data_IF_280518304856
#
_entry.id   IF_280518304856
#
_cell.length_a   1.000
_cell.length_b   1.000
_cell.length_c   1.000
_cell.angle_alpha   90.00
_cell.angle_beta   90.00
_cell.angle_gamma   90.00
#
_symmetry.space_group_name_H-M   'P 1'
#
loop_
_entity.id
_entity.type
_entity.pdbx_description
1 polymer ?
#
# COMPACT_ATOMS: atom_id res chain seq x y z
N UNK A 1 -24.22 -28.31 14.11
CA UNK A 1 -24.09 -27.93 12.79
C UNK A 1 -23.13 -27.61 12.28
N UNK A 2 -22.43 -28.89 11.57
CA UNK A 2 -21.30 -29.56 10.20
C UNK A 2 -21.53 -28.42 9.53
N UNK A 3 -21.17 -27.34 9.09
CA UNK A 3 -20.79 -26.29 8.24
C UNK A 3 -19.53 -27.12 6.89
N UNK A 4 -20.49 -27.42 6.15
CA UNK A 4 -20.42 -28.20 5.01
C UNK A 4 -18.78 -27.53 5.16
N UNK A 5 -17.68 -28.28 4.48
CA UNK A 5 -16.22 -28.46 4.06
C UNK A 5 -16.26 -28.43 2.54
N UNK A 6 -17.05 -28.23 1.91
CA UNK A 6 -17.04 -27.60 0.84
C UNK A 6 -15.89 -26.95 0.21
N UNK A 7 -15.17 -27.60 -0.60
CA UNK A 7 -13.76 -26.84 -1.32
C UNK A 7 -14.18 -26.56 -2.81
N UNK A 8 -13.57 -25.56 -2.97
CA UNK A 8 -13.26 -24.97 -4.44
C UNK A 8 -11.91 -25.52 -5.34
N UNK A 9 -11.48 -25.72 -6.57
CA UNK A 9 -10.44 -25.47 -7.49
C UNK A 9 -9.67 -24.05 -7.17
N UNK A 10 -8.69 -23.92 -6.64
CA UNK A 10 -7.67 -22.58 -6.91
C UNK A 10 -7.20 -22.14 -8.26
N UNK A 11 -7.11 -21.47 -9.05
CA UNK A 11 -6.60 -21.62 -10.08
C UNK A 11 -5.62 -19.86 -9.80
N UNK A 12 -4.38 -20.06 -10.42
CA UNK A 12 -3.44 -18.81 -10.59
C UNK A 12 -3.52 -18.38 -12.18
N UNK A 13 -3.53 -16.59 -11.85
CA UNK A 13 -3.59 -16.17 -12.49
C UNK A 13 -2.61 -16.45 -13.82
N UNK A 14 -2.95 -16.77 -15.12
CA UNK A 14 -2.02 -16.65 -16.16
C UNK A 14 -1.39 -15.36 -16.90
N UNK A 15 0.01 -15.23 -17.02
CA UNK A 15 0.47 -14.29 -17.52
C UNK A 15 -0.37 -13.99 -18.93
N UNK A 16 -0.55 -15.28 -19.51
CA UNK A 16 -1.47 -14.63 -21.31
C UNK A 16 -2.68 -14.41 -21.21
N UNK A 17 -3.30 -14.59 -19.80
CA UNK A 17 -5.13 -13.90 -19.88
C UNK A 17 -4.40 -12.32 -20.59
N UNK A 18 -5.46 -12.15 -21.20
CA UNK A 18 -6.26 -10.86 -21.29
C UNK A 18 -6.53 -10.06 -20.49
N UNK A 19 -6.85 -8.98 -20.24
CA UNK A 19 -7.83 -8.70 -18.97
C UNK A 19 -9.15 -9.07 -19.16
N UNK A 20 -9.52 -8.77 -20.48
CA UNK A 20 -10.93 -9.49 -20.21
C UNK A 20 -11.33 -10.68 -19.73
N UNK A 21 -10.43 -11.92 -20.19
CA UNK A 21 -10.42 -12.98 -19.31
C UNK A 21 -10.33 -12.84 -17.99
N UNK A 22 -9.02 -12.34 -17.47
CA UNK A 22 -9.09 -12.65 -16.14
C UNK A 22 -10.38 -11.73 -15.48
N UNK A 23 -10.72 -10.95 -15.80
CA UNK A 23 -12.40 -10.17 -15.63
C UNK A 23 -13.33 -10.97 -15.27
N UNK A 24 -13.44 -11.72 -16.84
CA UNK A 24 -14.56 -12.40 -16.81
C UNK A 24 -14.55 -14.07 -15.58
N UNK A 25 -13.03 -13.81 -15.73
CA UNK A 25 -13.03 -15.26 -14.45
C UNK A 25 -13.10 -15.24 -13.40
N UNK A 26 -12.85 -13.76 -12.63
CA UNK A 26 -13.03 -13.00 -11.59
C UNK A 26 -14.27 -12.50 -11.18
N UNK A 27 -15.39 -12.59 -12.39
CA UNK A 27 -16.58 -12.45 -12.54
C UNK A 27 -17.73 -13.68 -11.80
N UNK A 28 -16.91 -14.83 -12.64
CA UNK A 28 -16.87 -15.79 -11.72
C UNK A 28 -17.10 -16.68 -10.50
N UNK A 29 -15.92 -16.10 -9.93
CA UNK A 29 -15.41 -16.42 -8.75
C UNK A 29 -16.35 -16.02 -8.04
N UNK A 30 -16.48 -14.27 -8.13
CA UNK A 30 -17.23 -13.78 -7.08
C UNK A 30 -18.79 -14.72 -6.79
N UNK A 31 -19.01 -14.88 -8.20
CA UNK A 31 -20.86 -15.57 -7.94
C UNK A 31 -20.42 -17.20 -7.34
N UNK A 32 -19.42 -17.58 -7.63
CA UNK A 32 -19.28 -18.95 -7.03
C UNK A 32 -19.13 -20.48 -7.80
N UNK A 33 -19.26 -19.45 -9.18
CA UNK A 33 -19.28 -20.39 -10.27
C UNK A 33 -17.95 -20.17 -11.06
N UNK A 34 -17.13 -20.93 -10.51
CA UNK A 34 -15.62 -21.38 -10.93
C UNK A 34 -14.49 -21.40 -9.70
N UNK A 35 -13.45 -21.98 -10.16
CA UNK A 35 -12.03 -22.08 -9.15
C UNK A 35 -12.18 -20.63 -8.63
N UNK A 36 -11.59 -20.10 -7.31
CA UNK A 36 -11.15 -19.00 -6.86
C UNK A 36 -9.93 -18.50 -7.19
N UNK A 37 -9.51 -17.80 -7.44
CA UNK A 37 -8.00 -16.99 -8.23
C UNK A 37 -7.28 -16.51 -7.26
N UNK A 38 -5.96 -17.57 -7.21
CA UNK A 38 -4.52 -16.72 -6.69
C UNK A 38 -3.43 -15.81 -7.87
N UNK A 39 -3.59 -14.53 -7.00
CA UNK A 39 -2.34 -14.02 -7.71
C UNK A 39 -1.30 -14.41 -7.86
N UNK A 40 -0.41 -15.07 -7.12
CA UNK A 40 0.53 -16.23 -6.98
C UNK A 40 0.89 -17.49 -6.55
N UNK A 41 1.69 -17.97 -6.03
CA UNK A 41 1.66 -19.67 -6.14
C UNK A 41 1.25 -19.83 -4.63
N UNK A 42 0.10 -20.40 -4.44
CA UNK A 42 0.12 -20.95 -3.12
C UNK A 42 -0.17 -22.01 -2.72
N UNK A 43 0.10 -22.90 -1.06
CA UNK A 43 0.62 -23.51 -0.28
C UNK A 43 -0.99 -25.05 -0.75
N UNK A 44 -1.86 -24.76 -1.44
CA UNK A 44 -2.72 -25.92 -1.47
C UNK A 44 -3.88 -25.25 -2.97
N UNK A 45 -3.94 -26.44 -3.80
CA UNK A 45 -5.19 -26.48 -4.50
C UNK A 45 -6.50 -26.37 -4.90
N UNK A 46 -6.37 -26.21 -3.85
CA UNK A 46 -7.98 -25.46 -3.29
C UNK A 46 -8.50 -25.15 -1.99
N UNK A 47 -9.42 -24.23 -1.96
CA UNK A 47 -9.80 -23.45 -1.06
C UNK A 47 -11.21 -23.73 -0.43
N UNK A 48 -11.72 -23.16 0.73
CA UNK A 48 -13.20 -23.03 0.98
C UNK A 48 -13.74 -22.51 0.43
N UNK A 49 -15.13 -22.81 -0.22
CA UNK A 49 -16.26 -22.52 -1.55
C UNK A 49 -16.23 -20.86 -1.50
N UNK A 50 -15.96 -20.51 0.10
CA UNK A 50 -16.57 -18.94 0.36
C UNK A 50 -15.26 -18.59 -0.17
N UNK A 51 -14.31 -18.46 -0.12
CA UNK A 51 -12.97 -17.82 -0.88
C UNK A 51 -12.98 -17.23 -2.59
N UNK A 52 -12.96 -16.37 -2.47
CA UNK A 52 -13.24 -15.92 -3.87
C UNK A 52 -11.83 -15.90 -4.70
N UNK A 53 -11.17 -14.96 -3.84
CA UNK A 53 -9.48 -14.53 -4.16
C UNK A 53 -8.58 -14.86 -3.12
N UNK A 54 -7.31 -14.49 -3.53
CA UNK A 54 -6.09 -15.69 -2.74
C UNK A 54 -4.56 -14.60 -3.16
N UNK A 55 -4.63 -13.96 -1.77
CA UNK A 55 -3.64 -12.53 -2.07
C UNK A 55 -2.44 -13.28 -1.23
N UNK A 56 -1.06 -13.20 -1.47
CA UNK A 56 0.12 -13.57 -0.69
C UNK A 56 0.40 -11.76 -0.40
N UNK A 57 0.78 -12.03 1.41
CA UNK A 57 1.42 -10.81 1.49
C UNK A 57 2.77 -11.09 2.48
N UNK A 58 3.58 -10.46 2.31
CA UNK A 58 4.49 -10.29 3.36
C UNK A 58 4.61 -9.57 4.04
N UNK A 59 4.20 -10.30 5.56
CA UNK A 59 4.49 -9.16 6.78
C UNK A 59 6.12 -9.25 7.22
N UNK A 60 6.34 -8.36 8.39
CA UNK A 60 7.12 -7.79 8.95
C UNK A 60 8.23 -9.28 9.92
N UNK A 61 7.72 -10.00 9.74
CA UNK A 61 8.52 -11.18 9.87
C UNK A 61 9.37 -11.83 8.45
N UNK A 62 8.85 -11.52 7.36
CA UNK A 62 9.23 -12.06 6.49
C UNK A 62 9.02 -13.36 5.73
N UNK A 63 7.99 -13.68 6.62
CA UNK A 63 7.15 -15.08 5.84
C UNK A 63 5.75 -14.71 5.36
N UNK A 64 5.92 -15.56 4.29
CA UNK A 64 4.35 -15.11 3.42
C UNK A 64 3.30 -15.47 3.93
N UNK A 65 2.21 -14.71 4.42
CA UNK A 65 0.75 -15.54 4.39
C UNK A 65 0.39 -15.16 3.25
N UNK A 66 -0.60 -16.42 3.16
CA UNK A 66 -1.91 -16.59 2.13
C UNK A 66 -3.17 -15.94 2.67
N UNK A 67 -3.79 -15.16 1.98
CA UNK A 67 -4.50 -14.12 2.88
C UNK A 67 -6.09 -14.40 1.34
N UNK A 68 -7.22 -15.24 2.40
CA UNK A 68 -8.14 -15.98 1.73
C UNK A 68 -8.86 -14.87 1.81
N UNK A 69 -9.83 -14.14 0.90
CA UNK A 69 -10.64 -13.40 0.06
C UNK A 69 -12.12 -13.58 -0.13
N UNK A 70 -13.24 -13.56 0.47
CA UNK A 70 -14.66 -13.82 0.23
C UNK A 70 -15.27 -12.54 -1.41
N UNK A 71 -16.80 -13.13 -2.12
CA UNK A 71 -16.82 -12.53 -2.41
C UNK A 71 -17.59 -11.23 -1.99
N UNK A 72 -18.18 -11.46 -0.82
CA UNK A 72 -18.69 -10.74 0.28
C UNK A 72 -17.86 -9.24 0.80
N UNK A 73 -16.61 -9.86 1.00
CA UNK A 73 -15.42 -8.69 1.67
C UNK A 73 -15.30 -7.79 -0.01
N UNK A 74 -15.04 -8.65 -0.94
CA UNK A 74 -14.40 -7.96 -2.45
C UNK A 74 -15.38 -6.36 -3.11
N UNK A 75 -17.06 -7.26 -2.90
CA UNK A 75 -17.82 -6.67 -3.07
C UNK A 75 -18.19 -5.54 -2.47
N UNK A 76 -18.10 -5.63 -1.13
CA UNK A 76 -18.53 -4.56 0.33
C UNK A 76 -17.48 -3.77 -0.44
N UNK A 77 -15.85 -3.74 -0.28
CA UNK A 77 -14.80 -3.24 -0.21
C UNK A 77 -15.51 -2.01 -1.65
N UNK A 78 -15.74 -2.56 -2.44
CA UNK A 78 -15.25 -2.30 -4.46
C UNK A 78 -16.78 -0.96 -3.95
N UNK A 79 -17.81 -1.18 -3.27
CA UNK A 79 -19.36 -0.83 -3.40
C UNK A 79 -18.94 0.54 -2.54
N UNK A 80 -18.55 0.65 -1.85
CA UNK A 80 -18.09 1.50 -0.73
C UNK A 80 -17.17 2.45 -0.74
N UNK A 81 -16.09 1.87 -1.71
CA UNK A 81 -15.11 2.98 -2.43
C UNK A 81 -15.53 3.25 -3.28
N UNK A 82 -16.53 2.91 -4.61
CA UNK A 82 -17.18 3.27 -5.26
C UNK A 82 -18.36 4.49 -4.61
N UNK A 83 -19.05 4.28 -3.81
CA UNK A 83 -19.82 5.35 -2.82
C UNK A 83 -19.21 6.54 -2.46
N UNK A 84 -18.32 6.95 -1.53
CA UNK A 84 -17.02 6.97 -1.33
C UNK A 84 -16.44 8.42 -2.30
N UNK A 85 -16.39 7.74 -3.65
CA UNK A 85 -16.01 8.94 -4.61
C UNK A 85 -16.99 9.12 -5.56
N UNK A 86 -18.13 9.05 -5.26
CA UNK A 86 -19.39 9.16 -5.83
C UNK A 86 -19.43 8.78 -7.20
N UNK A 87 -19.11 7.39 -7.28
CA UNK A 87 -18.83 6.86 -8.71
C UNK A 87 -20.26 6.14 -9.35
N UNK A 88 -20.33 6.23 -10.25
CA UNK A 88 -22.00 5.87 -10.93
C UNK A 88 -21.85 4.23 -12.03
N UNK A 89 -22.92 4.15 -12.26
CA UNK A 89 -22.64 3.14 -13.13
C UNK A 89 -22.62 3.56 -14.58
N UNK A 90 -21.34 2.68 -15.57
CA UNK A 90 -20.49 3.11 -16.45
C UNK A 90 -19.58 4.12 -16.46
N UNK A 91 -19.32 4.80 -15.16
CA UNK A 91 -17.82 5.53 -14.77
C UNK A 91 -16.90 4.16 -14.76
N UNK A 92 -15.80 5.20 -15.68
CA UNK A 92 -14.43 4.21 -16.11
C UNK A 92 -13.30 4.27 -14.89
N UNK A 93 -12.42 3.28 -14.62
CA UNK A 93 -11.71 3.42 -13.98
C UNK A 93 -9.93 3.26 -14.74
N UNK A 94 -8.71 3.44 -14.58
CA UNK A 94 -7.70 3.51 -14.98
C UNK A 94 -7.10 2.23 -14.38
N UNK A 95 -6.66 1.58 -15.17
CA UNK A 95 -5.26 0.61 -14.62
C UNK A 95 -4.22 0.76 -14.38
N UNK A 96 -3.33 1.10 -13.27
CA UNK A 96 -1.88 1.70 -13.62
C UNK A 96 -1.45 0.92 -12.55
N UNK A 97 -1.77 -0.13 -11.92
CA UNK A 97 -1.44 -1.19 -10.59
C UNK A 97 -1.13 -2.76 -11.09
N UNK A 98 -0.17 -3.26 -10.85
CA UNK A 98 0.12 -4.54 -11.39
C UNK A 98 -1.23 -5.20 -10.92
N UNK A 99 -1.61 -6.16 -11.11
CA UNK A 99 -2.36 -7.32 -10.99
C UNK A 99 -2.18 -8.67 -10.07
N UNK A 100 -0.99 -8.38 -9.34
CA UNK A 100 -0.36 -9.41 -8.16
C UNK A 100 -0.93 -9.18 -6.96
N UNK A 101 -1.38 -7.56 -6.93
CA UNK A 101 -1.47 -7.10 -5.47
C UNK A 101 -3.40 -6.85 -5.64
N UNK A 102 -3.84 -7.10 -4.67
CA UNK A 102 -4.92 -6.59 -4.15
C UNK A 102 -5.71 -5.12 -4.47
N UNK A 103 -5.12 -4.15 -4.64
CA UNK A 103 -5.08 -3.01 -5.26
C UNK A 103 -5.13 -3.09 -6.56
N UNK A 104 -4.09 -3.62 -7.57
CA UNK A 104 -4.65 -3.87 -8.67
C UNK A 104 -6.62 -4.56 -8.91
N UNK A 105 -6.09 -5.81 -8.36
CA UNK A 105 -7.44 -6.52 -8.33
C UNK A 105 -8.67 -5.40 -7.67
N UNK A 106 -8.82 -4.33 -7.48
CA UNK A 106 -9.94 -3.65 -6.57
C UNK A 106 -10.42 -2.85 -7.87
N UNK A 107 -9.05 -1.90 -8.68
CA UNK A 107 -9.79 -1.78 -9.89
C UNK A 107 -10.79 -2.44 -10.50
N UNK A 108 -10.04 -3.87 -10.82
CA UNK A 108 -11.14 -4.36 -11.74
C UNK A 108 -12.45 -4.59 -10.61
N UNK A 109 -12.50 -5.19 -9.54
CA UNK A 109 -13.93 -5.12 -9.08
C UNK A 109 -15.08 -4.27 -8.63
N UNK A 110 -14.02 -3.10 -8.56
CA UNK A 110 -14.86 -1.61 -8.89
C UNK A 110 -15.14 -1.44 -10.48
N UNK A 111 -14.56 -1.76 -10.96
CA UNK A 111 -14.88 -1.66 -12.60
C UNK A 111 -16.30 -2.60 -12.63
N UNK A 112 -16.26 -3.85 -12.19
CA UNK A 112 -17.16 -4.90 -12.37
C UNK A 112 -18.55 -4.37 -11.67
N UNK A 113 -18.34 -3.92 -10.41
CA UNK A 113 -19.75 -3.23 -9.87
C UNK A 113 -20.52 -2.04 -11.03
N UNK A 114 -19.56 -0.94 -11.37
CA UNK A 114 -19.84 -0.01 -12.47
C UNK A 114 -20.04 -0.81 -13.83
N UNK A 115 -20.23 -1.93 -13.92
CA UNK A 115 -20.62 -2.48 -15.38
C UNK A 115 -19.69 -2.08 -16.51
N UNK A 116 -18.02 -1.51 -15.92
CA UNK A 116 -17.26 -1.59 -16.95
C UNK A 116 -15.85 -2.59 -16.81
N UNK A 117 -14.85 -2.10 -17.75
CA UNK A 117 -13.84 -2.77 -18.34
C UNK A 117 -12.65 -1.40 -17.99
N UNK A 118 -11.86 -1.48 -17.08
CA UNK A 118 -11.04 -0.53 -16.83
C UNK A 118 -10.10 0.51 -17.83
N UNK A 119 -9.71 0.83 -17.95
CA UNK A 119 -8.46 1.29 -19.02
C UNK A 119 -7.19 0.63 -18.76
N UNK A 120 -6.47 -0.49 -19.70
CA UNK A 120 -5.05 -0.72 -18.91
C UNK A 120 -4.10 0.23 -19.43
N UNK A 121 -3.52 0.67 -18.60
CA UNK A 121 -2.28 1.60 -18.58
C UNK A 121 -1.14 1.03 -17.99
N UNK A 122 -0.73 -0.58 -17.47
CA UNK A 122 0.09 -0.75 -16.91
C UNK A 122 1.18 -1.02 -17.87
N UNK A 123 1.20 -1.17 -19.22
CA UNK A 123 2.34 -0.91 -19.75
C UNK A 123 2.26 0.38 -20.93
N UNK A 124 1.78 1.31 -20.36
CA UNK A 124 1.83 2.41 -21.23
C UNK A 124 3.42 2.57 -21.65
N UNK A 125 3.69 3.39 -22.97
CA UNK A 125 4.91 3.14 -23.90
C UNK A 125 5.20 5.11 -23.41
N UNK A 126 5.94 5.34 -22.80
CA UNK A 126 6.20 6.70 -22.38
C UNK A 126 6.49 7.69 -23.86
N UNK A 127 6.42 6.81 -25.10
CA UNK A 127 6.82 7.64 -26.18
C UNK A 127 5.72 7.49 -27.03
N UNK A 128 4.66 6.66 -26.94
CA UNK A 128 3.33 6.56 -27.84
C UNK A 128 2.82 8.12 -27.83
N UNK A 129 2.85 8.04 -29.61
CA UNK A 129 1.14 9.22 -29.69
C UNK A 129 0.07 8.92 -28.86
N UNK A 130 -0.10 7.62 -28.74
CA UNK A 130 -1.03 7.35 -28.10
C UNK A 130 -1.56 8.40 -26.80
N UNK A 131 -2.65 9.23 -26.59
CA UNK A 131 -2.54 9.59 -25.28
C UNK A 131 -3.37 8.58 -24.14
N UNK A 132 -3.66 8.87 -23.18
CA UNK A 132 -4.29 7.98 -22.14
C UNK A 132 -5.38 8.79 -22.49
N UNK A 133 -6.38 7.80 -22.48
CA UNK A 133 -7.93 8.03 -23.05
C UNK A 133 -8.79 8.57 -21.63
N UNK A 134 -9.54 9.38 -21.86
CA UNK A 134 -9.94 10.21 -20.35
C UNK A 134 -10.92 8.78 -19.34
N UNK A 135 -10.11 8.61 -17.99
CA UNK A 135 -10.82 7.94 -17.04
C UNK A 135 -11.75 8.72 -16.26
N UNK A 136 -12.90 8.40 -15.93
CA UNK A 136 -13.23 8.80 -14.51
C UNK A 136 -12.73 8.93 -13.20
N UNK A 137 -11.72 7.54 -13.23
CA UNK A 137 -11.43 7.40 -11.47
C UNK A 137 -10.01 6.54 -12.04
N UNK A 138 -8.83 7.40 -11.21
CA UNK A 138 -7.05 6.42 -11.18
C UNK A 138 -7.12 5.80 -9.55
N UNK A 139 -6.57 4.90 -9.51
CA UNK A 139 -5.94 4.15 -8.53
C UNK A 139 -4.15 4.58 -8.46
N UNK A 140 -3.69 4.46 -7.28
CA UNK A 140 -1.89 5.04 -7.47
C UNK A 140 -1.79 4.36 -6.38
N UNK A 141 -0.08 4.48 -6.46
CA UNK A 141 1.13 4.76 -5.34
C UNK A 141 1.62 6.57 -5.58
N UNK A 142 2.40 6.20 -4.17
CA UNK A 142 2.92 7.88 -4.04
C UNK A 142 4.09 7.42 -4.97
N UNK A 143 5.01 6.64 -5.39
CA UNK A 143 5.87 6.78 -6.17
C UNK A 143 5.34 7.05 -7.59
N UNK A 144 4.33 6.98 -7.83
CA UNK A 144 3.76 7.02 -9.23
C UNK A 144 3.07 8.46 -9.18
N UNK A 145 2.46 8.83 -7.88
CA UNK A 145 2.26 9.98 -7.69
C UNK A 145 3.31 11.18 -7.96
N UNK A 146 4.78 10.96 -7.43
CA UNK A 146 5.91 11.89 -7.24
C UNK A 146 6.28 11.49 -8.61
N UNK A 147 6.09 10.75 -9.33
CA UNK A 147 6.46 10.56 -11.28
C UNK A 147 5.34 11.65 -11.86
N UNK A 148 4.80 11.67 -11.76
CA UNK A 148 3.56 12.32 -12.19
C UNK A 148 4.03 14.17 -12.11
N UNK A 149 4.62 14.12 -10.63
CA UNK A 149 4.98 15.60 -10.80
C UNK A 149 5.98 16.20 -10.72
N UNK A 150 6.82 15.56 -11.46
CA UNK A 150 8.52 15.57 -11.79
C UNK A 150 8.83 14.81 -12.97
N UNK A 151 7.54 14.94 -13.78
CA UNK A 151 8.48 15.01 -15.34
C UNK A 151 7.60 14.19 -15.80
N UNK A 152 6.99 13.29 -16.01
CA UNK A 152 5.96 12.56 -16.32
C UNK A 152 4.39 13.33 -17.03
N UNK A 153 4.75 14.10 -17.75
CA UNK A 153 3.43 15.08 -18.13
C UNK A 153 2.19 14.33 -18.68
N UNK A 154 2.40 13.33 -19.33
CA UNK A 154 1.25 12.45 -19.27
C UNK A 154 0.51 11.78 -18.86
N UNK A 155 1.28 11.19 -17.39
CA UNK A 155 0.57 10.55 -16.45
C UNK A 155 -0.30 11.93 -15.43
N UNK A 156 0.72 13.17 -15.60
CA UNK A 156 0.24 13.72 -14.66
C UNK A 156 -1.07 14.63 -15.32
N UNK A 157 -1.35 14.98 -17.05
CA UNK A 157 -2.88 15.01 -17.23
C UNK A 157 -4.00 14.22 -17.08
N UNK A 158 -3.30 12.56 -17.49
CA UNK A 158 -4.75 11.70 -16.96
C UNK A 158 -4.79 12.18 -15.93
N UNK A 159 -3.86 11.94 -14.79
CA UNK A 159 -4.56 12.27 -13.58
C UNK A 159 -5.19 13.61 -12.72
N UNK A 160 -5.24 14.86 -14.03
CA UNK A 160 -5.60 15.75 -13.83
C UNK A 160 -7.09 15.61 -14.40
N UNK A 161 -7.04 14.66 -15.40
CA UNK A 161 -8.24 14.36 -15.80
C UNK A 161 -9.74 13.41 -15.10
N UNK A 162 -8.96 12.78 -14.54
CA UNK A 162 -9.60 11.98 -13.21
C UNK A 162 -10.95 12.80 -11.97
N UNK A 163 -11.84 12.39 -11.99
CA UNK A 163 -12.39 13.13 -10.88
C UNK A 163 -12.34 12.63 -9.49
N UNK A 164 -11.40 11.38 -9.26
CA UNK A 164 -10.95 11.25 -8.05
C UNK A 164 -10.07 10.16 -8.07
N UNK A 165 -8.59 10.56 -7.61
CA UNK A 165 -7.36 9.53 -7.64
C UNK A 165 -7.12 8.86 -6.38
N UNK A 166 -7.37 7.50 -6.09
CA UNK A 166 -6.80 7.25 -4.75
C UNK A 166 -5.39 6.95 -4.55
N UNK A 167 -4.66 7.81 -3.94
CA UNK A 167 -3.62 6.92 -3.89
C UNK A 167 -3.31 6.30 -2.60
N UNK A 168 -2.39 5.43 -2.47
CA UNK A 168 -2.43 4.43 -1.12
C UNK A 168 -1.09 3.43 -1.25
N UNK A 169 -1.55 2.55 -0.34
CA UNK A 169 -0.22 1.39 -0.54
C UNK A 169 0.97 1.91 0.37
N UNK A 170 1.29 3.22 0.22
CA UNK A 170 2.22 3.73 1.51
C UNK A 170 1.80 4.94 2.01
N UNK A 171 2.76 5.42 2.74
CA UNK A 171 2.33 7.02 3.46
C UNK A 171 2.87 7.99 2.32
N UNK A 172 1.70 8.68 2.04
CA UNK A 172 1.77 10.27 1.81
C UNK A 172 2.01 11.39 2.36
N UNK A 173 3.00 11.99 2.28
CA UNK A 173 3.62 12.92 2.61
C UNK A 173 2.44 14.19 2.32
N UNK A 174 2.39 15.35 3.42
CA UNK A 174 1.32 16.42 2.99
C UNK A 174 1.89 17.65 2.08
N UNK A 175 3.17 17.52 2.22
CA UNK A 175 3.93 18.15 0.58
C UNK A 175 3.74 18.07 -0.45
N UNK A 176 3.37 16.30 -1.04
CA UNK A 176 3.18 15.78 -2.06
C UNK A 176 1.44 15.89 -2.24
N UNK A 177 1.05 15.60 -1.31
CA UNK A 177 -0.91 15.88 -1.42
C UNK A 177 -0.87 17.37 -1.37
N UNK A 178 -0.51 18.16 -1.26
CA UNK A 178 -0.43 19.74 -1.61
C UNK A 178 0.33 19.80 -2.82
N UNK A 179 1.08 19.60 -3.49
CA UNK A 179 1.66 19.42 -4.32
C UNK A 179 0.60 18.96 -5.48
N UNK A 180 -0.03 17.70 -5.25
CA UNK A 180 -1.00 17.66 -6.59
C UNK A 180 -2.16 18.20 -6.42
N UNK A 181 -2.51 18.66 -5.73
CA UNK A 181 -4.24 19.50 -5.40
C UNK A 181 -3.44 20.88 -5.86
N UNK A 182 -2.50 21.61 -5.92
CA UNK A 182 -2.12 22.87 -6.74
C UNK A 182 -1.52 22.57 -8.39
N UNK A 183 -1.04 21.23 -8.52
CA UNK A 183 -1.47 20.56 -9.70
C UNK A 183 -2.84 20.27 -10.73
N UNK A 184 -4.14 19.98 -9.75
CA UNK A 184 -5.45 20.02 -10.07
C UNK A 184 -5.21 18.76 -9.96
N UNK A 185 -4.91 18.14 -9.25
CA UNK A 185 -5.13 16.41 -9.12
C UNK A 185 -6.12 16.54 -7.86
N UNK A 186 -7.45 15.98 -8.55
CA UNK A 186 -8.37 15.52 -6.69
C UNK A 186 -7.92 14.39 -6.51
N UNK A 187 -6.67 14.10 -4.98
CA UNK A 187 -6.25 13.26 -4.39
C UNK A 187 -7.20 12.61 -3.56
N UNK A 188 -7.47 11.22 -3.06
CA UNK A 188 -8.30 10.37 -2.32
C UNK A 188 -6.78 9.69 -1.63
N UNK A 189 -6.53 10.16 -0.08
CA UNK A 189 -5.40 9.56 0.50
C UNK A 189 -6.30 8.02 0.70
N UNK A 190 -5.80 6.78 0.76
CA UNK A 190 -6.12 5.42 1.21
C UNK A 190 -5.64 4.76 2.12
N UNK A 191 -6.07 4.45 3.44
CA UNK A 191 -5.12 3.66 4.15
C UNK A 191 -5.84 2.20 3.64
N UNK A 192 -4.82 0.86 3.73
CA UNK A 192 -6.05 -0.41 4.66
C UNK A 192 -4.56 -1.68 3.91
N UNK A 193 -4.81 -2.42 3.99
CA UNK A 193 -3.99 -3.81 3.90
C UNK A 193 -4.72 -5.10 2.65
N UNK A 194 -4.39 -6.09 2.95
CA UNK A 194 -4.95 -7.39 1.98
C UNK A 194 -5.83 -7.87 2.85
N UNK A 195 -5.58 -7.94 4.41
CA UNK A 195 -6.62 -8.11 4.87
C UNK A 195 -7.86 -7.42 5.68
N UNK A 196 -8.06 -6.27 4.75
CA UNK A 196 -8.67 -5.04 4.87
C UNK A 196 -9.21 -5.50 3.30
N UNK A 197 -9.19 -6.32 2.52
CA UNK A 197 -9.68 -6.16 1.27
C UNK A 197 -9.11 -5.08 0.09
N UNK A 198 -8.10 -4.41 0.70
CA UNK A 198 -7.29 -3.49 0.41
C UNK A 198 -7.98 -1.76 1.19
N UNK A 199 -8.14 -0.39 0.40
CA UNK A 199 -8.40 0.47 0.97
C UNK A 199 -10.03 0.70 2.20
N UNK A 200 -10.01 0.99 3.28
CA UNK A 200 -10.87 0.76 4.13
C UNK A 200 -10.72 2.38 5.26
N UNK A 201 -9.95 2.84 5.05
CA UNK A 201 -9.89 4.73 5.73
C UNK A 201 -9.46 5.45 4.16
N UNK A 202 -10.18 6.16 4.08
CA UNK A 202 -10.27 7.22 2.62
C UNK A 202 -10.21 8.90 3.48
N UNK A 203 -9.13 9.54 3.27
CA UNK A 203 -8.87 11.04 3.86
C UNK A 203 -9.22 10.93 5.58
N UNK A 204 -8.96 9.89 6.20
CA UNK A 204 -9.00 9.40 7.45
C UNK A 204 -10.53 9.32 7.44
N UNK A 205 -11.51 8.83 7.01
CA UNK A 205 -12.74 8.67 7.05
C UNK A 205 -13.20 6.93 6.92
N UNK A 206 -13.42 5.94 7.79
CA UNK A 206 -13.92 4.82 7.13
C UNK A 206 -14.63 5.14 6.03
N UNK A 207 -14.22 4.26 5.49
CA UNK A 207 -15.47 3.82 4.15
C UNK A 207 -16.84 3.01 4.82
N UNK A 208 -17.78 2.73 3.96
CA UNK A 208 -19.20 2.60 4.36
C UNK A 208 -19.11 1.01 5.26
N UNK A 209 -19.77 0.08 6.38
CA UNK A 209 -19.49 -0.48 7.10
C UNK A 209 -18.26 -1.24 7.58
N UNK A 210 -17.27 -0.08 7.45
CA UNK A 210 -15.78 -0.20 9.00
C UNK A 210 -16.26 0.55 9.71
N UNK A 211 -15.84 -0.35 11.18
CA UNK A 211 -15.78 0.28 12.03
C UNK A 211 -14.42 0.53 12.24
N UNK A 212 -13.95 1.30 13.13
CA UNK A 212 -12.65 1.91 13.53
C UNK A 212 -12.47 1.60 15.21
N UNK A 213 -11.56 1.04 16.32
CA UNK A 213 -11.37 1.37 17.40
C UNK A 213 -9.43 1.88 17.44
N UNK A 214 -9.49 2.51 18.10
CA UNK A 214 -7.71 2.92 18.38
C UNK A 214 -7.61 2.06 20.10
N UNK A 215 -6.95 0.98 20.09
CA UNK A 215 -7.10 0.56 21.62
C UNK A 215 -5.83 1.38 22.19
N UNK A 216 -5.58 0.98 23.74
CA UNK A 216 -4.85 1.83 24.90
C UNK A 216 -3.12 1.92 24.29
N UNK A 217 -2.70 0.82 23.63
CA UNK A 217 -1.42 0.98 22.75
C UNK A 217 -1.59 1.74 21.85
N UNK A 218 -2.74 2.77 21.16
CA UNK A 218 -2.62 3.30 20.11
C UNK A 218 -2.80 2.40 18.87
N UNK A 219 -3.22 0.86 18.51
CA UNK A 219 -2.89 0.11 17.60
C UNK A 219 -4.48 0.13 16.89
N UNK A 220 -4.62 0.32 15.99
CA UNK A 220 -5.48 0.11 15.49
C UNK A 220 -6.48 -0.85 15.14
N UNK A 221 -7.57 -0.95 15.42
CA UNK A 221 -8.16 -2.22 15.22
C UNK A 221 -9.36 -1.36 14.33
N UNK A 222 -9.76 -2.69 13.37
CA UNK A 222 -10.82 -2.65 12.18
C UNK A 222 -11.57 -3.96 12.32
N UNK A 223 -13.07 -3.66 11.89
CA UNK A 223 -14.05 -4.23 11.81
C UNK A 223 -14.99 -4.20 10.57
N UNK A 224 -15.96 -5.02 10.33
CA UNK A 224 -16.63 -4.74 9.17
C UNK A 224 -16.45 -5.60 7.81
N UNK A 225 -17.60 -5.78 7.05
CA UNK A 225 -17.61 -6.66 5.40
C UNK A 225 -16.69 -6.58 4.98
N UNK A 226 -15.50 -6.00 4.95
CA UNK A 226 -14.37 -5.45 4.23
C UNK A 226 -13.43 -6.40 4.57
N UNK A 227 -13.24 -7.24 6.00
CA UNK A 227 -12.28 -7.92 6.43
C UNK A 227 -12.06 -9.49 5.35
N UNK A 228 -10.87 -9.50 5.19
CA UNK A 228 -10.46 -11.21 5.11
C UNK A 228 -10.88 -12.46 5.43
N UNK A 229 -11.63 -13.34 5.03
CA UNK A 229 -11.94 -14.56 5.33
C UNK A 229 -10.62 -14.70 6.71
N UNK A 230 -9.75 -15.47 6.20
CA UNK A 230 -8.78 -16.02 7.47
C UNK A 230 -7.13 -15.69 6.54
N UNK A 231 -6.11 -15.92 7.34
CA UNK A 231 -5.35 -16.69 6.50
C UNK A 231 -5.22 -17.88 5.97
N UNK A 232 -4.75 -18.55 5.09
CA UNK A 232 -4.58 -20.18 4.67
C UNK A 232 -3.33 -21.07 5.08
N UNK A 233 -2.57 -20.31 5.41
CA UNK A 233 -1.32 -20.91 5.76
C UNK A 233 -0.76 -20.91 6.83
N UNK A 234 -1.08 -20.76 7.98
CA UNK A 234 -1.04 -20.78 8.99
C UNK A 234 -2.67 -20.59 9.95
N UNK A 235 -2.26 -20.79 11.15
CA UNK A 235 -3.15 -21.29 12.29
C UNK A 235 -3.54 -19.66 13.24
N UNK A 236 -2.97 -18.83 13.12
CA UNK A 236 -3.32 -17.67 13.57
C UNK A 236 -4.45 -17.04 12.82
N UNK A 237 -5.57 -16.55 14.07
CA UNK A 237 -7.10 -16.35 13.69
C UNK A 237 -6.86 -14.33 12.61
N UNK A 238 -7.87 -14.14 11.78
CA UNK A 238 -7.54 -13.35 11.33
C UNK A 238 -8.02 -11.74 12.03
N UNK A 239 -9.19 -12.11 12.79
CA UNK A 239 -9.75 -11.31 13.94
C UNK A 239 -9.96 -12.39 15.40
N UNK A 240 -9.66 -11.28 16.13
CA UNK A 240 -10.16 -11.63 17.65
C UNK A 240 -11.58 -12.18 17.27
N UNK A 241 -11.95 -12.59 19.16
CA UNK A 241 -13.09 -13.22 19.52
C UNK A 241 -14.41 -12.38 19.17
N UNK A 242 -14.32 -10.86 19.20
CA UNK A 242 -15.34 -9.77 18.63
C UNK A 242 -15.32 -9.48 17.27
N UNK A 243 -14.77 -10.08 16.37
CA UNK A 243 -14.46 -9.85 15.14
C UNK A 243 -13.63 -8.42 14.51
N UNK A 244 -12.66 -8.13 15.74
CA UNK A 244 -11.78 -6.99 15.24
C UNK A 244 -10.41 -7.57 14.65
N UNK A 245 -10.13 -7.24 13.84
CA UNK A 245 -8.56 -7.30 13.03
C UNK A 245 -8.18 -6.41 13.32
N UNK A 246 -7.04 -6.76 14.45
CA UNK A 246 -5.81 -6.10 15.24
C UNK A 246 -4.62 -5.88 13.95
N UNK A 247 -4.64 -4.85 13.42
CA UNK A 247 -3.51 -3.92 12.37
C UNK A 247 -1.85 -3.79 13.09
N UNK A 248 -0.47 -3.98 12.64
CA UNK A 248 0.57 -3.65 13.62
C UNK A 248 0.63 -1.86 13.24
N UNK A 249 -0.20 -1.54 12.90
CA UNK A 249 -0.55 -0.07 12.64
C UNK A 249 -0.68 0.99 13.64
N UNK A 250 -0.09 2.19 13.98
CA UNK A 250 -0.40 2.84 15.42
C UNK A 250 -1.23 3.67 14.36
N UNK A 251 -2.48 4.95 15.64
CA UNK A 251 -2.80 5.69 14.74
C UNK A 251 -4.24 6.91 16.12
N UNK A 252 -3.69 7.71 15.59
CA UNK A 252 -4.73 8.77 16.74
C UNK A 252 -6.46 9.22 15.32
N UNK A 253 -7.31 9.87 16.84
CA UNK A 253 -7.42 10.72 16.15
C UNK A 253 -7.17 12.15 16.04
N UNK A 254 -7.49 12.75 15.15
CA UNK A 254 -7.53 14.22 15.21
C UNK A 254 -8.44 15.05 14.06
N UNK A 255 -9.39 16.16 14.82
CA UNK A 255 -10.40 16.74 14.27
C UNK A 255 -11.42 15.77 13.96
N UNK A 256 -11.65 14.42 14.34
CA UNK A 256 -12.75 13.49 14.08
C UNK A 256 -11.89 12.25 12.77
N UNK A 257 -10.68 12.90 12.26
CA UNK A 257 -10.06 12.10 11.13
C UNK A 257 -9.37 10.50 11.80
N UNK A 258 -9.21 10.13 11.42
CA UNK A 258 -7.74 9.00 11.93
C UNK A 258 -6.72 9.31 11.10
N UNK A 259 -5.96 9.53 11.87
CA UNK A 259 -4.43 9.75 11.49
C UNK A 259 -3.54 8.58 11.73
N UNK A 260 -2.89 7.91 10.72
CA UNK A 260 -1.97 6.64 10.80
C UNK A 260 -0.79 6.93 11.01
N UNK A 261 -0.19 6.99 12.45
CA UNK A 261 1.63 7.42 13.05
C UNK A 261 2.65 6.35 12.32
N UNK A 262 2.28 5.91 11.67
CA UNK A 262 3.03 4.46 11.18
C UNK A 262 3.19 2.94 11.81
N UNK A 263 3.93 2.36 11.93
CA UNK A 263 3.86 0.78 12.14
C UNK A 263 4.10 0.49 13.44
N UNK A 264 3.70 -0.04 14.40
CA UNK A 264 4.23 -0.06 15.69
C UNK A 264 5.90 -1.76 15.80
N UNK A 265 6.16 -2.07 14.70
CA UNK A 265 6.80 -2.85 14.23
C UNK A 265 7.81 -2.08 13.47
N UNK A 266 8.12 -0.70 13.13
CA UNK A 266 8.95 -0.05 12.52
C UNK A 266 9.07 0.91 13.67
N UNK A 267 8.90 0.80 14.96
CA UNK A 267 9.69 1.49 16.10
C UNK A 267 10.79 0.71 16.90
N UNK A 268 11.96 1.47 16.80
CA UNK A 268 13.51 1.20 17.07
C UNK A 268 13.78 1.81 18.04
N UNK A 269 14.84 0.74 19.14
CA UNK A 269 14.79 1.24 20.09
C UNK A 269 16.45 1.59 19.98
N UNK A 270 16.28 3.00 20.38
CA UNK A 270 18.24 3.76 19.95
C UNK A 270 18.06 4.66 21.42
N UNK A 271 19.46 4.31 22.09
CA UNK A 271 19.71 4.96 23.19
C UNK A 271 18.40 4.85 24.24
N UNK A 272 17.79 3.68 24.44
CA UNK A 272 16.88 3.44 25.25
C UNK A 272 15.38 4.63 24.78
N UNK A 273 15.31 4.79 24.11
CA UNK A 273 14.01 5.70 23.11
C UNK A 273 13.57 5.03 22.49
N UNK A 274 12.37 5.10 21.93
CA UNK A 274 11.52 4.37 20.97
C UNK A 274 11.32 5.42 20.02
N UNK A 275 12.20 5.09 18.45
CA UNK A 275 11.85 6.25 17.87
C UNK A 275 11.18 5.38 16.42
N UNK A 276 10.05 6.14 15.94
CA UNK A 276 9.39 6.07 14.78
C UNK A 276 10.26 6.19 13.40
N UNK A 277 10.75 5.32 12.85
CA UNK A 277 10.72 5.44 11.36
C UNK A 277 10.20 6.33 10.57
N UNK A 278 9.02 5.96 10.85
CA UNK A 278 7.52 6.82 9.64
C UNK A 278 7.67 7.76 10.60
N UNK A 279 8.22 8.86 11.91
CA UNK A 279 8.33 9.76 12.03
C UNK A 279 10.15 10.57 11.49
N UNK A 280 10.81 9.77 11.51
CA UNK A 280 12.15 9.97 11.00
C UNK A 280 11.90 10.21 9.52
N UNK A 281 11.15 9.53 8.64
CA UNK A 281 11.24 10.47 7.20
C UNK A 281 9.95 11.20 6.86
N UNK A 282 9.13 11.59 7.68
CA UNK A 282 8.46 12.81 7.87
C UNK A 282 8.93 13.95 7.90
N UNK A 283 9.98 13.83 8.91
CA UNK A 283 11.33 15.03 9.12
C UNK A 283 12.45 15.27 8.29
N UNK A 284 12.00 14.38 7.42
CA UNK A 284 13.17 14.43 6.45
C UNK A 284 12.31 15.10 4.88
N UNK A 285 10.93 14.55 4.73
CA UNK A 285 10.13 14.44 3.62
C UNK A 285 10.31 16.04 3.66
N UNK A 286 9.78 16.91 5.08
CA UNK A 286 9.29 18.03 5.41
C UNK A 286 10.56 18.68 4.65
N UNK A 287 11.57 18.54 4.93
CA UNK A 287 13.25 19.20 4.82
C UNK A 287 13.03 19.35 3.14
N UNK A 288 13.44 18.59 2.54
CA UNK A 288 13.94 17.82 0.96
C UNK A 288 12.42 17.17 0.39
N UNK A 289 11.62 17.54 -0.28
CA UNK A 289 10.21 17.75 -1.10
C UNK A 289 10.51 16.64 -2.37
N UNK A 290 12.05 17.37 -2.90
CA UNK A 290 11.99 16.03 -4.21
C UNK A 290 13.18 15.47 -3.99
N UNK A 291 13.64 14.82 -2.54
CA UNK A 291 14.61 13.80 -2.51
C UNK A 291 13.86 12.64 -2.15
N UNK A 292 14.25 11.69 -2.97
CA UNK A 292 14.12 10.50 -2.67
C UNK A 292 14.84 9.70 -1.74
N UNK A 293 14.11 8.94 -1.03
CA UNK A 293 15.00 8.24 0.37
C UNK A 293 14.45 7.58 0.87
N UNK A 294 14.62 6.42 1.71
CA UNK A 294 14.04 5.54 2.84
C UNK A 294 15.24 5.40 3.81
N UNK A 295 14.49 5.50 5.05
CA UNK A 295 15.29 5.62 6.59
C UNK A 295 14.56 4.19 6.58
N UNK A 296 16.01 3.30 8.00
CA UNK A 296 15.83 1.69 7.71
C UNK A 296 17.02 1.87 9.20
N UNK A 297 16.41 0.35 9.95
CA UNK A 297 17.94 0.10 11.08
C UNK A 297 18.71 -0.70 10.52
N UNK A 298 19.62 -1.05 11.54
CA UNK A 298 20.34 -1.94 11.39
C UNK A 298 20.90 -2.54 12.71
N UNK A 299 21.09 -3.88 12.82
CA UNK A 299 21.49 -3.62 14.58
C UNK A 299 23.21 -3.61 14.28
N UNK A 300 23.15 -3.19 15.72
CA UNK A 300 24.61 -2.66 16.08
C UNK A 300 24.42 -3.68 17.46
N UNK A 301 26.41 -4.14 18.08
CA UNK A 301 26.31 -4.86 18.96
C UNK A 301 26.18 -3.59 20.22
N UNK A 302 26.29 -2.63 19.66
CA UNK A 302 26.60 -2.04 21.27
C UNK A 302 25.04 -0.54 21.20
N UNK A 303 24.60 -0.45 20.31
CA UNK A 303 23.61 0.25 20.41
C UNK A 303 22.01 -0.49 20.31
N UNK A 304 21.94 -1.64 20.06
CA UNK A 304 21.13 -2.31 19.41
C UNK A 304 20.58 -2.12 18.17
N UNK A 305 19.78 -1.31 17.88
CA UNK A 305 19.40 -0.70 16.88
C UNK A 305 20.17 0.61 16.15
N UNK A 306 20.49 0.83 15.21
CA UNK A 306 21.11 2.33 14.62
C UNK A 306 20.29 2.65 13.36
N UNK A 307 19.98 3.97 13.24
CA UNK A 307 19.10 4.53 12.01
C UNK A 307 20.15 4.61 11.51
N UNK A 308 19.94 4.58 10.20
CA UNK A 308 20.58 4.21 8.66
C UNK A 308 19.30 5.15 7.82
N UNK A 309 20.28 6.07 6.60
CA UNK A 309 19.06 6.82 5.79
C UNK A 309 19.59 6.16 4.28
N UNK A 310 19.25 5.56 3.51
CA UNK A 310 19.54 5.88 1.80
C UNK A 310 18.78 6.88 0.91
N UNK A 311 19.41 7.59 0.35
CA UNK A 311 19.36 8.83 -0.43
C UNK A 311 19.78 8.39 -1.95
N UNK A 312 18.85 9.05 -3.09
CA UNK A 312 18.72 8.59 -4.40
C UNK A 312 19.31 9.22 -5.13
N UNK A 313 20.64 9.35 -6.35
CA UNK A 313 20.58 10.25 -6.88
C UNK A 313 21.19 11.98 -6.87
N UNK A 314 22.21 11.70 -4.98
CA UNK A 314 22.61 12.87 -4.97
C UNK A 314 24.06 12.81 -5.83
N UNK A 315 24.38 14.02 -6.20
CA UNK A 315 25.81 14.59 -6.77
C UNK A 315 26.92 14.11 -5.44
N UNK A 316 28.06 13.77 -5.99
CA UNK A 316 28.78 13.58 -4.43
C UNK A 316 29.29 14.98 -3.99
N UNK A 317 29.34 15.53 -4.71
CA UNK A 317 29.56 17.25 -3.81
C UNK A 317 28.84 18.00 -3.12
N UNK A 318 27.39 17.51 -3.13
CA UNK A 318 26.47 17.41 -2.14
C UNK A 318 25.74 16.90 -0.56
N UNK A 319 26.61 15.34 -1.03
CA UNK A 319 26.62 14.49 -0.15
C UNK A 319 26.72 15.22 1.73
N UNK A 320 27.59 15.63 1.67
CA UNK A 320 28.23 15.42 2.95
C UNK A 320 27.09 17.33 3.70
N UNK A 321 26.48 17.99 2.73
CA UNK A 321 25.60 19.17 3.29
C UNK A 321 24.54 18.82 3.42
N UNK A 322 23.56 17.39 2.64
CA UNK A 322 22.33 16.87 2.64
C UNK A 322 22.63 16.15 3.70
N UNK A 323 23.47 15.46 4.25
CA UNK A 323 23.83 14.47 5.72
C UNK A 323 23.77 15.45 6.65
N UNK A 324 24.82 16.76 6.51
CA UNK A 324 24.27 17.61 7.54
C UNK A 324 22.78 18.51 8.04
N UNK A 325 22.25 18.78 7.08
CA UNK A 325 20.85 19.28 6.84
C UNK A 325 19.84 18.44 7.21
N UNK A 326 20.11 16.78 7.25
CA UNK A 326 19.45 15.40 7.71
C UNK A 326 19.31 15.61 9.60
N UNK A 327 20.76 15.58 9.81
CA UNK A 327 20.84 15.58 10.90
C UNK A 327 20.42 16.31 11.74
N UNK A 328 20.84 18.12 11.34
CA UNK A 328 20.11 19.25 12.02
C UNK A 328 18.59 19.00 12.33
N UNK A 329 18.06 18.25 11.26
CA UNK A 329 16.00 18.45 10.74
C UNK A 329 16.00 17.35 12.22
N UNK A 330 16.48 16.08 12.24
CA UNK A 330 16.31 14.73 12.69
C UNK A 330 16.34 15.55 14.29
N UNK A 331 17.41 16.16 14.86
CA UNK A 331 18.18 16.69 16.12
C UNK A 331 17.24 17.44 16.35
N UNK A 332 16.47 18.33 15.83
CA UNK A 332 15.62 19.34 16.21
C UNK A 332 14.19 18.64 16.41
N UNK A 333 13.61 18.17 15.92
CA UNK A 333 12.22 17.58 15.55
C UNK A 333 12.60 16.56 16.57
N UNK A 334 13.07 15.27 16.83
CA UNK A 334 13.04 14.36 17.82
C UNK A 334 14.02 13.97 18.71
N UNK A 335 15.31 14.79 18.45
CA UNK A 335 16.53 14.83 19.41
C UNK A 335 17.50 13.88 18.79
N UNK A 336 18.80 14.21 19.93
CA UNK A 336 20.30 13.45 19.36
C UNK A 336 20.01 12.11 19.40
N UNK A 337 19.30 11.78 19.63
CA UNK A 337 18.78 9.69 19.50
C UNK A 337 18.76 9.08 18.03
N UNK A 338 17.78 10.37 17.36
CA UNK A 338 17.92 9.79 16.09
C UNK A 338 18.54 10.54 15.06
N UNK A 339 20.09 10.88 15.41
CA UNK A 339 20.96 10.61 14.46
C UNK A 339 21.06 9.36 13.78
N UNK A 340 21.33 9.72 12.18
CA UNK A 340 21.79 8.76 11.04
C UNK A 340 23.28 8.34 11.37
N UNK A 341 23.33 7.20 11.74
CA UNK A 341 24.74 6.52 11.52
C UNK A 341 25.30 6.56 10.49
N UNK A 342 24.96 6.00 9.04
CA UNK A 342 25.30 6.01 8.16
C UNK A 342 24.08 6.12 6.86
N UNK A 343 25.00 6.38 5.85
CA UNK A 343 24.19 7.17 4.69
C UNK A 343 24.58 6.24 3.52
N UNK A 344 23.48 5.91 2.71
CA UNK A 344 23.49 5.05 1.47
C UNK A 344 23.15 6.01 0.17
N UNK A 345 24.22 5.36 -0.46
CA UNK A 345 23.93 6.42 -1.84
C UNK A 345 24.05 5.72 -2.72
N UNK A 346 22.47 5.32 -3.42
CA UNK A 346 22.12 4.88 -4.44
C UNK A 346 21.73 5.51 -5.97
N UNK A 347 21.29 4.93 -7.09
CA UNK A 347 20.92 5.10 -8.49
C UNK A 347 19.31 5.08 -8.28
N UNK A 348 18.37 3.77 -7.26
CA UNK A 348 17.43 3.69 -7.35
C UNK A 348 17.17 2.83 -5.53
N UNK A 349 15.89 3.12 -5.15
CA UNK A 349 15.52 2.24 -3.85
C UNK A 349 15.33 1.40 -4.28
N UNK A 350 15.68 -0.16 -3.66
CA UNK A 350 15.20 -1.22 -3.96
C UNK A 350 13.71 -1.28 -3.28
N UNK A 351 13.36 -1.74 -4.49
CA UNK A 351 11.48 -1.99 -4.13
C UNK A 351 10.88 -3.21 -4.56
N UNK A 352 9.74 -3.58 -3.61
CA UNK A 352 9.07 -4.82 -3.40
C UNK A 352 7.63 -4.80 -4.06
N UNK A 353 6.85 -5.12 -4.66
CA UNK A 353 5.48 -5.63 -5.06
C UNK A 353 5.50 -4.22 -5.43
N UNK A 354 4.24 -3.25 -5.00
CA UNK A 354 3.74 -2.51 -5.95
C UNK A 354 4.97 -1.28 -5.58
N UNK A 355 6.04 -1.28 -5.40
CA UNK A 355 6.61 0.18 -4.94
C UNK A 355 7.00 0.03 -3.67
N UNK A 356 7.34 -0.66 -2.73
CA UNK A 356 7.29 -0.40 -1.25
C UNK A 356 8.57 -0.64 -1.06
N UNK A 357 9.64 0.35 -0.53
CA UNK A 357 10.83 0.25 -0.03
C UNK A 357 11.40 -1.62 0.77
N UNK A 358 12.77 -1.88 -0.33
CA UNK A 358 12.95 -3.33 0.24
C UNK A 358 13.67 -2.79 1.52
N UNK A 359 13.25 -2.59 2.83
CA UNK A 359 13.97 -2.54 3.65
C UNK A 359 15.05 -3.61 4.08
N UNK A 360 14.82 -4.96 3.67
CA UNK A 360 15.62 -6.16 4.18
C UNK A 360 16.99 -5.63 2.89
N UNK A 361 16.47 -5.47 1.87
CA UNK A 361 17.92 -5.21 0.43
C UNK A 361 18.55 -3.72 0.79
N UNK A 362 18.17 -3.16 1.80
CA UNK A 362 19.09 -2.08 2.27
C UNK A 362 19.52 -2.07 3.28
N UNK A 363 19.34 -2.78 4.35
CA UNK A 363 19.87 -3.45 4.94
C UNK A 363 21.35 -4.50 4.84
N UNK A 364 21.14 -5.23 3.74
CA UNK A 364 21.93 -6.16 3.10
C UNK A 364 23.39 -5.31 2.30
N UNK A 365 22.40 -4.34 1.64
CA UNK A 365 23.39 -3.45 0.63
C UNK A 365 24.36 -2.53 1.72
N UNK A 366 23.82 -2.32 2.83
CA UNK A 366 24.72 -1.16 4.16
C UNK A 366 25.47 -2.25 4.82
N UNK A 367 25.22 -3.04 5.30
CA UNK A 367 25.90 -4.17 5.83
C UNK A 367 27.07 -4.86 4.94
N UNK A 368 27.15 -5.38 3.90
CA UNK A 368 27.88 -5.16 2.87
C UNK A 368 29.11 -4.19 2.65
N UNK A 369 29.21 -2.72 3.09
CA UNK A 369 29.29 -1.05 3.20
C UNK A 369 30.36 -1.34 4.50
N UNK A 370 30.16 -1.95 5.75
CA UNK A 370 30.36 -1.13 6.79
C UNK A 370 30.85 -2.38 7.39
N UNK A 371 31.55 -4.01 6.95
CA UNK A 371 31.87 -5.26 7.09
C UNK A 371 33.16 -4.86 6.25
#
# INVERSE_FOLDING_TARGET
MEQSSHRRDVRLVDPAWSLSELMARLAKALVSDGPAIALSSVSSDSVLARISLVVNTTGSSGKIKEVGLTASSLLASAKASNKFIDAKIGDKWSLLLPLNHIAGINVLVRSLELGTIPLDFRNFPSNAETKYSSADFSAIVPTQLFRALNGDAELLEHLRGCRAVLVGGARLSSEQRNQAIDNGINVVETYGSTETTGGCIYDGQPIEGVEIQIDEDKVLRIKGAVLAHSYLNTSEPLVDENGWYKTSDLAHFDGGKIVIDGRNDDVFISGGENISLATVESVISARFTSLEFAAFTLFDAQWGQILCCSIVNVDSSLQGVIEREIQEALTLAIGEKAKVKHFLYLEELPKIGIGKVDHTELQNLMGRLIS
#
